data_IF_931276885184
#
_entry.id   IF_931276885184
#
_cell.length_a   1.000
_cell.length_b   1.000
_cell.length_c   1.000
_cell.angle_alpha   90.00
_cell.angle_beta   90.00
_cell.angle_gamma   90.00
#
_symmetry.space_group_name_H-M   'P 1'
#
loop_
_entity.id
_entity.type
_entity.pdbx_description
1 polymer ?
#
# COMPACT_ATOMS: atom_id res chain seq x y z
N UNK A 1 3.92 11.83 3.01
CA UNK A 1 2.88 12.09 3.00
C UNK A 1 1.39 11.69 2.62
N UNK A 2 0.97 11.57 1.04
CA UNK A 2 0.34 10.74 0.78
C UNK A 2 -0.07 9.45 1.44
N UNK A 3 0.74 8.63 1.57
CA UNK A 3 0.19 7.14 1.82
C UNK A 3 0.23 7.50 3.64
N UNK A 4 0.79 8.24 4.24
CA UNK A 4 0.46 8.43 5.64
C UNK A 4 -0.33 9.09 5.94
N UNK A 5 -1.22 9.90 5.26
CA UNK A 5 -2.71 10.44 5.34
C UNK A 5 -3.39 9.58 5.47
N UNK A 6 -3.56 8.44 4.40
CA UNK A 6 -4.28 7.18 4.04
C UNK A 6 -4.09 6.09 5.23
N UNK A 7 -2.98 5.90 5.82
CA UNK A 7 -3.03 5.02 6.94
C UNK A 7 -3.74 5.68 8.28
N UNK A 8 -3.48 7.48 8.28
CA UNK A 8 -4.13 8.15 9.51
C UNK A 8 -5.98 7.36 9.18
N UNK A 9 -6.46 8.01 7.81
CA UNK A 9 -8.16 7.75 7.76
C UNK A 9 -8.25 6.16 8.15
N UNK A 10 -7.78 5.12 7.89
CA UNK A 10 -7.82 3.80 8.69
C UNK A 10 -7.57 3.70 10.04
N UNK A 11 -6.69 4.31 10.89
CA UNK A 11 -6.55 4.42 12.00
C UNK A 11 -7.85 5.47 12.51
N UNK A 12 -8.08 6.21 12.20
CA UNK A 12 -9.26 6.78 12.20
C UNK A 12 -10.56 6.34 12.57
N UNK A 13 -10.82 5.22 11.68
CA UNK A 13 -11.93 4.45 11.28
C UNK A 13 -11.40 3.38 12.25
N UNK A 14 -10.73 3.17 13.13
CA UNK A 14 -10.50 2.08 14.19
C UNK A 14 -10.45 0.59 13.14
N UNK A 15 -9.65 0.68 12.29
CA UNK A 15 -9.71 -0.71 11.01
C UNK A 15 -8.16 -0.81 11.55
N UNK A 16 -7.43 -0.38 12.31
CA UNK A 16 -6.09 -0.88 12.78
C UNK A 16 -6.10 -1.16 14.40
N UNK A 17 -5.04 -1.65 14.59
CA UNK A 17 -5.16 -2.34 15.67
C UNK A 17 -4.48 -3.94 16.37
N UNK A 18 -4.27 -4.64 17.06
CA UNK A 18 -4.16 -5.79 17.24
C UNK A 18 -5.18 -6.36 17.02
N UNK A 19 -4.92 -8.10 16.43
CA UNK A 19 -5.54 -8.92 15.46
C UNK A 19 -6.23 -8.31 14.39
N UNK A 20 -5.86 -7.17 13.94
CA UNK A 20 -6.09 -6.29 12.23
C UNK A 20 -5.12 -7.00 11.55
N UNK A 21 -5.80 -7.68 10.11
CA UNK A 21 -4.94 -7.19 9.44
C UNK A 21 -4.46 -6.12 8.11
N UNK A 22 -3.70 -5.49 8.06
CA UNK A 22 -3.45 -4.28 6.76
C UNK A 22 -2.73 -4.77 5.57
N UNK A 23 -3.53 -4.82 4.76
CA UNK A 23 -3.41 -5.04 3.00
C UNK A 23 -2.15 -3.66 2.71
N UNK A 24 -1.05 -3.85 2.37
CA UNK A 24 -0.47 -2.70 1.54
C UNK A 24 -0.31 -3.06 0.20
N UNK A 25 -1.25 -2.65 -0.73
CA UNK A 25 -1.26 -2.62 -2.50
C UNK A 25 -0.26 -1.64 -3.42
N UNK A 26 0.25 -2.56 -3.89
CA UNK A 26 1.07 -1.59 -4.78
C UNK A 26 2.56 -1.35 -4.16
N UNK A 27 3.52 -1.93 -3.62
CA UNK A 27 4.76 -1.48 -3.24
C UNK A 27 5.63 -0.69 -4.39
N UNK A 28 5.48 0.71 -4.28
CA UNK A 28 6.60 1.35 -5.08
C UNK A 28 6.84 2.52 -4.28
N UNK A 29 7.06 3.86 -4.96
CA UNK A 29 7.88 5.12 -4.74
C UNK A 29 6.57 5.56 -3.08
N UNK A 30 5.00 4.89 -3.16
CA UNK A 30 4.39 5.37 -2.24
C UNK A 30 4.51 4.02 -1.19
N UNK A 31 4.14 3.11 -1.78
CA UNK A 31 3.78 2.17 -0.91
C UNK A 31 4.90 1.17 -0.04
N UNK A 32 5.98 1.35 -0.38
CA UNK A 32 7.06 1.46 0.62
C UNK A 32 7.35 2.42 1.70
N UNK A 33 6.57 3.88 1.39
CA UNK A 33 6.37 4.53 2.99
C UNK A 33 4.91 3.69 3.54
N UNK A 34 4.19 3.43 2.58
CA UNK A 34 2.74 2.73 3.37
C UNK A 34 3.04 1.59 4.30
N UNK A 35 4.05 0.97 3.74
CA UNK A 35 3.92 -0.23 4.63
C UNK A 35 4.89 0.23 5.58
N UNK A 36 5.87 0.95 6.03
CA UNK A 36 6.42 1.83 7.35
C UNK A 36 5.14 2.53 8.19
N UNK A 37 4.37 3.85 7.65
CA UNK A 37 3.61 3.96 8.40
C UNK A 37 2.40 2.80 9.05
N UNK A 38 1.99 1.96 8.47
CA UNK A 38 1.20 0.71 8.29
C UNK A 38 2.15 0.14 10.10
N UNK A 39 3.25 0.34 10.03
CA UNK A 39 4.20 -0.79 11.08
C UNK A 39 3.91 0.26 12.55
N UNK A 40 4.54 1.83 12.00
CA UNK A 40 4.58 2.95 13.06
C UNK A 40 2.75 2.89 13.39
N UNK A 41 2.00 3.00 13.13
CA UNK A 41 0.77 3.45 13.18
C UNK A 41 -0.37 2.55 13.86
N UNK A 42 -0.24 1.14 13.55
CA UNK A 42 -0.94 0.26 12.76
C UNK A 42 -1.28 -0.42 14.52
N UNK A 43 -0.63 0.15 15.70
CA UNK A 43 -0.93 -0.09 16.99
C UNK A 43 -1.08 -1.79 17.29
N UNK A 44 -0.16 -2.36 16.89
CA UNK A 44 -0.18 -4.08 16.62
C UNK A 44 -0.98 -4.85 15.54
N UNK A 45 -1.11 -4.29 14.21
CA UNK A 45 -1.53 -4.90 13.25
C UNK A 45 -0.69 -5.61 13.00
N UNK A 46 -1.33 -6.77 11.94
CA UNK A 46 -0.37 -7.37 10.49
C UNK A 46 -0.34 -6.66 9.83
N UNK A 47 0.68 -6.59 9.03
CA UNK A 47 0.81 -5.70 7.82
C UNK A 47 1.12 -6.81 6.53
N UNK A 48 0.81 -6.52 5.33
CA UNK A 48 1.04 -7.74 4.51
C UNK A 48 1.37 -7.25 3.19
N UNK A 49 2.00 -6.81 2.51
CA UNK A 49 2.16 -6.36 1.20
C UNK A 49 2.54 -7.15 0.03
N UNK A 50 1.43 -6.91 -0.78
CA UNK A 50 1.32 -7.20 -1.57
C UNK A 50 1.78 -6.41 -3.17
N UNK A 51 2.64 -7.08 -4.36
CA UNK A 51 2.77 -6.49 -5.34
C UNK A 51 3.19 -8.01 -6.56
N UNK A 52 3.19 -7.51 -7.99
CA UNK A 52 3.62 -8.72 -9.01
C UNK A 52 4.99 -8.82 -9.34
N UNK A 53 6.53 -7.85 -8.55
CA UNK A 53 7.71 -7.90 -8.81
C UNK A 53 7.83 -8.53 -7.37
N UNK A 54 9.00 -9.15 -7.57
CA UNK A 54 9.78 -9.99 -6.52
C UNK A 54 10.48 -8.88 -5.57
N UNK A 55 11.47 -7.82 -6.83
CA UNK A 55 12.10 -7.27 -5.97
C UNK A 55 11.76 -5.92 -5.13
N UNK A 56 10.33 -5.60 -5.55
CA UNK A 56 9.51 -4.23 -5.05
C UNK A 56 9.39 -5.17 -3.02
N UNK A 57 9.13 -6.82 -3.06
CA UNK A 57 8.71 -7.22 -2.07
C UNK A 57 9.97 -7.27 -1.17
N UNK A 58 11.28 -7.40 -2.01
CA UNK A 58 12.55 -7.79 -0.86
C UNK A 58 12.86 -6.04 -0.44
N UNK A 59 12.16 -5.30 -1.36
CA UNK A 59 12.38 -4.03 -0.19
C UNK A 59 10.84 -3.66 0.86
N UNK A 60 9.85 -4.12 0.64
CA UNK A 60 8.91 -4.03 1.78
C UNK A 60 9.49 -5.11 3.11
N UNK A 61 10.31 -6.33 2.85
CA UNK A 61 11.09 -6.75 3.82
C UNK A 61 12.05 -6.34 4.54
N UNK A 62 12.62 -5.24 3.81
CA UNK A 62 13.57 -4.21 4.72
C UNK A 62 12.67 -3.27 5.46
N UNK A 63 11.76 -3.22 5.33
CA UNK A 63 10.88 -1.73 5.84
C UNK A 63 9.86 -2.68 7.16
N UNK A 64 10.52 -4.05 7.38
CA UNK A 64 10.45 -4.94 8.49
C UNK A 64 8.59 -5.08 8.06
N UNK A 65 7.69 -5.06 7.19
CA UNK A 65 6.62 -5.71 6.29
C UNK A 65 6.56 -7.28 7.54
N UNK A 66 5.70 -8.01 7.87
CA UNK A 66 5.18 -8.66 8.45
C UNK A 66 5.41 -9.83 7.85
N UNK A 67 4.60 -9.86 6.42
CA UNK A 67 4.46 -10.79 5.41
C UNK A 67 4.44 -10.28 3.88
N UNK A 68 5.24 -11.22 2.94
CA UNK A 68 5.08 -10.57 1.50
C UNK A 68 4.11 -11.55 0.56
N UNK A 69 3.25 -11.16 -0.38
CA UNK A 69 2.52 -11.66 -1.08
C UNK A 69 3.02 -11.52 -2.76
N UNK A 70 3.27 -12.21 -3.32
CA UNK A 70 3.60 -11.88 -4.92
C UNK A 70 2.37 -12.61 -5.36
N UNK A 71 1.58 -11.33 -5.99
CA UNK A 71 0.12 -11.84 -6.79
C UNK A 71 -0.16 -11.96 -8.41
N UNK A 72 1.43 -11.69 -8.73
CA UNK A 72 1.61 -11.92 -10.18
C UNK A 72 1.18 -13.29 -11.41
N UNK A 73 0.31 -13.33 -11.37
CA UNK A 73 -0.75 -14.64 -12.53
C UNK A 73 -1.27 -15.59 -11.30
N UNK A 74 -1.66 -15.29 -9.83
CA UNK A 74 -2.77 -15.71 -9.16
C UNK A 74 -4.10 -15.24 -9.27
N UNK A 75 -5.16 -16.13 -9.24
CA UNK A 75 -6.35 -15.84 -8.65
C UNK A 75 -6.37 -15.30 -7.09
N UNK A 76 -7.64 -14.42 -7.47
CA UNK A 76 -8.26 -13.85 -5.74
C UNK A 76 -8.30 -15.43 -4.60
N UNK A 77 -8.80 -16.35 -5.54
CA UNK A 77 -8.81 -17.27 -4.31
C UNK A 77 -7.37 -18.10 -4.11
N UNK A 78 -6.37 -17.84 -4.63
CA UNK A 78 -4.47 -18.38 -4.56
C UNK A 78 -3.98 -17.17 -3.59
N UNK A 79 -4.38 -16.31 -4.08
CA UNK A 79 -3.91 -15.21 -3.07
C UNK A 79 -4.71 -15.13 -1.55
N UNK A 80 -5.89 -15.25 -1.35
CA UNK A 80 -6.69 -15.46 -0.35
C UNK A 80 -6.21 -16.86 0.78
N UNK A 81 -5.83 -17.88 -0.22
CA UNK A 81 -4.99 -18.76 0.63
C UNK A 81 -3.73 -18.77 1.14
N UNK A 82 -3.00 -18.26 0.43
CA UNK A 82 -1.49 -17.51 1.08
C UNK A 82 -1.92 -16.58 2.20
N UNK A 83 -2.83 -15.33 1.75
CA UNK A 83 -2.97 -14.77 3.32
C UNK A 83 -3.51 -15.35 4.18
N UNK A 84 -4.20 -16.29 4.23
CA UNK A 84 -4.47 -17.58 5.30
C UNK A 84 -3.48 -18.18 6.38
N UNK A 85 -3.01 -18.63 5.38
CA UNK A 85 -2.00 -19.52 5.81
C UNK A 85 -0.54 -18.37 6.31
N UNK A 86 -0.31 -17.12 5.99
CA UNK A 86 0.53 -16.05 6.53
C UNK A 86 -0.10 -15.23 7.57
N UNK A 87 -0.96 -15.34 7.91
CA UNK A 87 -2.04 -14.35 8.84
C UNK A 87 -2.72 -15.04 9.79
N UNK A 88 -2.92 -16.50 9.74
CA UNK A 88 -3.94 -17.10 10.32
C UNK A 88 -5.82 -16.66 9.60
N UNK A 89 -5.67 -16.35 8.96
CA UNK A 89 -7.27 -15.26 8.27
C UNK A 89 -6.87 -15.21 6.80
N UNK A 90 -8.29 -15.32 6.15
CA UNK A 90 -8.25 -15.22 4.72
C UNK A 90 -8.36 -13.49 4.01
N UNK A 91 -8.83 -12.65 5.47
CA UNK A 91 -9.49 -11.48 5.00
C UNK A 91 -8.38 -10.77 5.54
N UNK A 92 -8.78 -9.46 4.63
CA UNK A 92 -8.11 -8.06 5.41
C UNK A 92 -8.76 -6.99 5.94
N UNK A 93 -8.72 -6.60 7.02
CA UNK A 93 -9.33 -5.47 8.11
C UNK A 93 -9.41 -4.00 7.43
N UNK A 94 -8.24 -3.77 7.15
CA UNK A 94 -7.63 -2.64 6.39
C UNK A 94 -7.00 -2.58 4.72
N UNK A 95 -7.04 -2.16 3.96
CA UNK A 95 -6.44 -1.72 2.60
C UNK A 95 -6.31 -0.28 2.30
N UNK A 96 -4.85 0.03 2.20
CA UNK A 96 -4.24 1.08 1.40
C UNK A 96 -3.88 0.75 0.26
N UNK A 97 -4.36 1.19 -0.91
CA UNK A 97 -3.89 1.21 -2.04
C UNK A 97 -3.51 1.89 -2.88
N UNK A 98 -1.87 1.68 -3.00
CA UNK A 98 -0.54 2.36 -3.81
C UNK A 98 -0.60 2.74 -5.14
N UNK A 99 -1.16 1.48 -5.94
CA UNK A 99 -1.46 1.25 -7.34
C UNK A 99 -2.57 2.01 -8.30
N UNK A 100 -3.36 1.88 -7.28
CA UNK A 100 -5.02 2.28 -8.12
C UNK A 100 -5.34 1.28 -9.35
N UNK A 101 -4.85 0.53 -9.72
CA UNK A 101 -5.02 -0.24 -10.82
C UNK A 101 -6.69 -1.25 -10.34
N UNK A 102 -7.18 -1.29 -12.16
CA UNK A 102 -8.75 -1.51 -11.45
C UNK A 102 -8.47 -3.25 -10.87
N UNK A 103 -7.25 -3.89 -11.57
CA UNK A 103 -6.83 -5.35 -11.17
C UNK A 103 -6.85 -5.64 -10.17
N UNK A 104 -6.13 -4.59 -8.87
CA UNK A 104 -5.61 -4.60 -7.88
C UNK A 104 -6.50 -4.03 -6.92
N UNK A 105 -7.15 -3.24 -7.26
CA UNK A 105 -8.49 -2.75 -6.64
C UNK A 105 -9.99 -4.04 -6.35
N UNK A 106 -9.99 -4.25 -7.66
CA UNK A 106 -11.24 -5.73 -7.26
C UNK A 106 -10.48 -6.82 -7.01
N UNK A 107 -9.27 -7.44 -6.80
CA UNK A 107 -8.67 -8.09 -5.97
C UNK A 107 -8.65 -7.45 -4.53
N UNK A 108 -8.51 -6.71 -3.86
CA UNK A 108 -8.18 -5.78 -2.58
C UNK A 108 -9.58 -6.19 -2.73
N UNK A 109 -11.15 -5.90 -2.85
CA UNK A 109 -12.37 -5.75 -2.65
C UNK A 109 -12.31 -7.17 -2.59
N UNK A 110 -11.86 -8.35 -3.07
CA UNK A 110 -12.58 -9.56 -2.73
C UNK A 110 -12.11 -10.29 -1.36
N UNK A 111 -11.02 -9.30 -1.01
CA UNK A 111 -9.79 -10.05 0.48
C UNK A 111 -10.30 -9.14 1.40
N UNK A 112 -11.45 -7.98 1.47
CA UNK A 112 -11.63 -6.83 1.96
C UNK A 112 -12.69 -7.53 2.88
N UNK A 113 -12.23 -7.54 4.33
CA UNK A 113 -13.31 -8.20 5.20
C UNK A 113 -14.64 -7.69 5.83
N UNK A 114 -15.50 -8.36 6.09
CA UNK A 114 -16.79 -7.45 6.64
C UNK A 114 -16.43 -6.67 7.65
N UNK A 115 -16.80 -5.12 7.62
CA UNK A 115 -16.67 -4.00 7.68
C UNK A 115 -15.72 -3.70 7.71
N UNK A 116 -14.89 -3.76 6.35
CA UNK A 116 -13.67 -3.28 6.06
C UNK A 116 -13.26 -2.47 5.93
N UNK A 117 -12.05 -1.84 5.89
CA UNK A 117 -12.04 -0.07 5.05
C UNK A 117 -10.73 -0.22 3.89
N UNK A 118 -10.83 0.19 2.96
CA UNK A 118 -10.77 0.57 1.86
C UNK A 118 -9.84 2.04 1.45
N UNK A 119 -9.11 2.22 1.49
CA UNK A 119 -8.26 3.43 1.30
C UNK A 119 -7.44 3.41 0.10
N UNK A 120 -7.66 4.48 -1.06
CA UNK A 120 -7.24 4.85 -2.17
C UNK A 120 -6.33 5.51 -2.56
N UNK A 121 -4.88 5.38 -2.91
CA UNK A 121 -4.16 6.69 -2.90
C UNK A 121 -3.64 6.46 -4.44
N UNK A 122 -3.48 5.42 -5.29
CA UNK A 122 -3.07 5.43 -6.30
C UNK A 122 -4.12 5.57 -7.49
N UNK A 123 -3.30 6.49 -8.88
CA UNK A 123 -3.94 6.78 -9.62
C UNK A 123 -3.97 6.41 -10.96
N UNK A 124 -3.18 4.83 -11.28
CA UNK A 124 -3.01 4.35 -11.89
C UNK A 124 -4.09 4.27 -13.47
N UNK A 125 -5.30 3.72 -12.79
CA UNK A 125 -6.77 3.59 -13.36
C UNK A 125 -7.99 4.54 -13.28
N UNK A 126 -8.75 4.70 -14.64
CA UNK A 126 -9.47 5.94 -14.34
C UNK A 126 -10.63 5.47 -14.10
N UNK A 127 -11.32 3.72 -13.54
CA UNK A 127 -12.15 3.31 -13.79
C UNK A 127 -12.75 2.06 -13.38
N UNK A 128 -13.42 2.06 -12.68
CA UNK A 128 -13.31 0.47 -11.73
C UNK A 128 -15.07 0.04 -11.63
N UNK A 129 -15.96 -1.32 -12.11
CA UNK A 129 -16.59 -1.29 -11.89
C UNK A 129 -16.73 -2.65 -10.28
N UNK A 130 -17.89 -1.97 -9.56
CA UNK A 130 -17.47 -2.23 -8.33
C UNK A 130 -18.97 -3.12 -8.13
N UNK A 131 -19.56 -4.27 -7.63
CA UNK A 131 -20.67 -4.99 -7.92
C UNK A 131 -21.06 -4.67 -6.39
N UNK A 132 -22.45 -4.24 -6.10
CA UNK A 132 -22.75 -3.46 -5.08
C UNK A 132 -23.22 -4.42 -3.92
N UNK A 133 -23.74 -5.38 -4.09
CA UNK A 133 -24.28 -6.19 -3.52
C UNK A 133 -23.35 -6.87 -2.09
N UNK A 134 -22.41 -7.50 -2.43
CA UNK A 134 -21.27 -7.66 -2.02
C UNK A 134 -20.83 -6.28 -0.51
N UNK A 135 -20.58 -5.56 -1.55
CA UNK A 135 -20.10 -3.92 -0.62
C UNK A 135 -21.28 -4.15 0.67
N UNK A 136 -22.66 -3.79 0.43
CA UNK A 136 -23.83 -3.74 0.96
C UNK A 136 -23.57 -4.28 2.33
N UNK A 137 -24.12 -6.32 1.66
CA UNK A 137 -23.91 -6.93 2.64
C UNK A 137 -22.96 -7.22 3.52
N UNK A 138 -21.55 -6.83 3.28
CA UNK A 138 -20.25 -6.82 4.00
C UNK A 138 -20.18 -5.68 4.52
N UNK A 139 -21.16 -4.34 4.54
CA UNK A 139 -20.41 -3.18 5.19
C UNK A 139 -19.21 -2.48 4.96
N UNK A 140 -18.94 -2.77 3.72
CA UNK A 140 -17.04 -2.50 3.53
C UNK A 140 -17.49 -0.94 2.89
N UNK A 141 -16.32 -0.47 3.64
CA UNK A 141 -16.17 1.14 3.35
C UNK A 141 -15.03 1.10 2.43
N UNK A 142 -15.42 2.08 1.32
CA UNK A 142 -14.26 2.64 0.55
C UNK A 142 -14.08 4.26 0.56
N UNK A 143 -12.92 4.73 0.32
CA UNK A 143 -12.49 6.12 0.58
C UNK A 143 -11.51 6.38 0.22
N UNK A 144 -11.56 7.71 -0.87
CA UNK A 144 -10.09 8.10 -1.70
C UNK A 144 -9.44 9.39 -0.29
N UNK A 145 -7.94 8.92 -0.93
CA UNK A 145 -7.44 9.89 0.03
C UNK A 145 -6.18 10.63 -1.38
N UNK A 146 -6.10 11.68 -0.86
CA UNK A 146 -5.62 12.36 -1.96
C UNK A 146 -4.50 13.34 -0.99
N UNK A 147 -3.01 13.33 -1.72
CA UNK A 147 -1.92 14.47 -0.93
C UNK A 147 -2.04 14.28 0.24
N UNK A 148 -2.10 15.25 1.32
CA UNK A 148 -1.80 15.46 2.74
C UNK A 148 -1.91 17.48 3.24
N UNK A 149 -2.05 17.23 4.79
CA UNK A 149 -2.40 18.92 4.75
C UNK A 149 -0.79 19.47 5.49
N UNK A 150 -0.94 20.44 6.27
CA UNK A 150 0.29 20.89 6.82
C UNK A 150 0.60 20.20 8.33
N UNK A 151 -0.53 19.74 8.92
CA UNK A 151 -0.57 18.83 9.66
C UNK A 151 0.45 17.13 9.53
N UNK A 152 0.06 16.85 8.45
CA UNK A 152 0.57 15.26 8.02
C UNK A 152 1.85 15.82 7.60
N UNK A 153 2.33 17.14 7.00
CA UNK A 153 3.74 17.02 6.30
C UNK A 153 4.25 17.18 7.74
N UNK A 154 4.29 17.75 8.29
CA UNK A 154 4.91 18.13 10.03
C UNK A 154 5.34 17.33 10.66
N UNK A 155 4.24 16.03 10.72
CA UNK A 155 4.66 15.21 11.67
C UNK A 155 5.35 13.93 10.83
N UNK A 156 5.97 13.72 9.22
CA UNK A 156 5.75 12.75 8.55
C UNK A 156 7.70 13.50 8.46
N UNK A 157 7.48 15.26 8.40
CA UNK A 157 9.24 15.25 8.64
C UNK A 157 9.74 15.13 9.82
N UNK A 158 8.69 15.30 11.34
CA UNK A 158 9.09 14.64 12.55
C UNK A 158 9.71 13.52 12.67
N UNK A 159 9.00 12.31 11.64
CA UNK A 159 9.46 10.54 11.84
C UNK A 159 10.31 10.98 10.97
N UNK A 160 11.09 11.91 9.97
CA UNK A 160 12.04 11.31 8.90
C UNK A 160 13.21 12.12 9.80
N UNK A 161 12.75 12.97 10.95
CA UNK A 161 14.63 13.42 11.50
C UNK A 161 14.70 12.84 12.60
N UNK A 162 13.65 12.14 13.30
CA UNK A 162 14.01 10.71 14.30
C UNK A 162 14.44 9.83 13.55
N UNK A 163 14.64 9.37 12.86
CA UNK A 163 15.00 8.22 11.64
C UNK A 163 13.82 6.88 11.48
N UNK A 164 12.80 7.15 12.18
CA UNK A 164 11.61 6.34 11.99
C UNK A 164 11.40 5.83 10.67
N UNK A 165 11.64 6.33 9.83
CA UNK A 165 11.07 6.42 8.30
C UNK A 165 12.36 6.34 7.31
N UNK A 166 12.83 4.97 6.45
CA UNK A 166 13.57 4.31 5.36
C UNK A 166 13.55 5.32 4.29
N UNK A 167 14.71 5.78 3.79
CA UNK A 167 14.19 5.91 1.81
C UNK A 167 14.68 5.18 0.95
N UNK A 168 14.40 4.30 0.29
CA UNK A 168 14.90 4.01 -0.41
C UNK A 168 14.94 4.30 -1.63
N UNK A 169 15.96 5.08 -2.35
CA UNK A 169 16.15 6.47 -3.42
C UNK A 169 17.42 5.83 -4.13
N UNK A 170 17.68 6.08 -5.88
CA UNK A 170 18.65 5.85 -6.55
C UNK A 170 18.47 7.46 -7.00
N UNK A 171 19.69 7.97 -6.55
CA UNK A 171 20.26 9.36 -7.13
C UNK A 171 20.57 9.44 -8.95
N UNK A 172 20.20 10.11 -9.47
CA UNK A 172 21.08 9.72 -11.12
C UNK A 172 21.13 11.17 -11.57
N UNK A 173 21.55 11.54 -12.95
CA UNK A 173 22.22 12.76 -13.35
C UNK A 173 20.69 13.13 -13.63
N UNK A 174 20.86 14.78 -13.87
CA UNK A 174 19.22 15.19 -14.94
C UNK A 174 19.84 14.80 -16.49
N UNK A 175 20.66 14.84 -16.89
CA UNK A 175 20.80 14.36 -18.36
C UNK A 175 20.29 13.20 -18.51
N UNK A 176 20.27 12.08 -17.79
CA UNK A 176 19.52 11.00 -17.85
C UNK A 176 17.73 10.71 -17.88
N UNK A 177 17.19 11.97 -17.46
CA UNK A 177 15.81 12.27 -17.26
C UNK A 177 14.84 11.28 -17.79
N UNK A 178 15.14 11.17 -19.02
CA UNK A 178 13.99 10.82 -20.31
C UNK A 178 14.29 9.44 -20.30
N UNK A 179 15.38 9.03 -20.02
CA UNK A 179 16.05 7.05 -19.74
C UNK A 179 15.03 7.25 -18.85
N UNK A 180 15.43 7.24 -17.63
CA UNK A 180 14.22 7.36 -16.09
C UNK A 180 13.02 7.26 -15.73
N UNK A 181 12.29 7.94 -16.81
CA UNK A 181 10.52 8.41 -16.92
C UNK A 181 10.54 7.19 -17.97
N UNK A 182 11.17 6.53 -19.13
CA UNK A 182 11.14 5.03 -19.65
C UNK A 182 11.22 3.98 -18.51
N UNK A 183 11.87 3.94 -17.54
CA UNK A 183 12.37 2.99 -16.74
C UNK A 183 11.01 3.29 -15.65
N UNK A 184 10.44 3.98 -14.99
CA UNK A 184 9.41 4.34 -14.34
C UNK A 184 8.14 3.72 -14.83
N UNK A 185 7.88 4.45 -16.59
CA UNK A 185 6.83 3.78 -17.33
C UNK A 185 6.57 2.27 -17.24
N UNK A 186 8.06 1.41 -17.51
CA UNK A 186 8.21 -0.23 -17.37
C UNK A 186 8.14 -0.68 -15.89
N UNK A 187 8.29 0.31 -15.07
CA UNK A 187 8.08 -0.02 -13.28
C UNK A 187 9.00 -0.66 -13.29
N UNK A 188 10.06 -0.28 -13.54
CA UNK A 188 11.76 -0.87 -13.52
C UNK A 188 12.13 0.10 -12.28
N UNK A 189 11.51 0.84 -12.06
CA UNK A 189 12.95 2.15 -11.07
C UNK A 189 11.95 1.43 -9.31
N UNK A 190 12.74 0.89 -8.51
CA UNK A 190 12.42 0.27 -7.09
C UNK A 190 12.67 2.02 -5.95
N UNK A 191 11.92 2.14 -5.50
CA UNK A 191 12.07 2.98 -4.26
C UNK A 191 11.20 4.13 -5.67
N UNK A 192 12.22 5.44 -5.15
CA UNK A 192 12.25 6.72 -5.56
C UNK A 192 13.75 6.56 -6.56
N UNK A 193 13.03 7.54 -7.69
CA UNK A 193 14.65 8.28 -8.54
C UNK A 193 14.44 9.26 -8.31
N UNK A 194 15.78 10.03 -7.68
CA UNK A 194 15.92 11.33 -7.71
C UNK A 194 17.14 11.66 -8.44
N UNK A 195 16.57 13.05 -8.80
CA UNK A 195 17.84 13.52 -10.13
C UNK A 195 18.22 14.91 -9.50
N UNK A 196 19.77 14.53 -9.89
CA UNK A 196 20.96 15.66 -9.02
C UNK A 196 21.40 16.53 -10.73
N UNK A 197 21.17 17.93 -9.74
CA UNK A 197 21.87 18.82 -10.88
C UNK A 197 23.24 19.18 -10.79
#
# INVERSE_FOLDING_TARGET
MTPYRGIKKLRDAGALGPNRVVGVFGIGGLGGYAVQYAKLLGGGATVVAFARNSDKLAIAKQYEVDHVINIKGKSSTDVGKELSKATGQGDLDAIIDCAGAPEMMQLGFSLLATSGHYVDVGLVGDRMDIPLFPRVSREQTFQGSYWGNNTDLTEVMALAAENKIRHTIKIFRFDQINEHIELLRAGEIVGRAVLKF
#
